data_IF_565873317132
#
_entry.id   IF_565873317132
#
_cell.length_a   1.000
_cell.length_b   1.000
_cell.length_c   1.000
_cell.angle_alpha   90.00
_cell.angle_beta   90.00
_cell.angle_gamma   90.00
#
_symmetry.space_group_name_H-M   'P 1'
#
loop_
_entity.id
_entity.type
_entity.pdbx_description
1 polymer ?
#
# COMPACT_ATOMS: atom_id res chain seq x y z
N UNK A 1 -17.65 -7.04 -8.76
CA UNK A 1 -16.82 -6.22 -8.34
C UNK A 1 -15.66 -6.48 -8.46
N UNK A 2 -14.66 -5.23 -8.24
CA UNK A 2 -13.29 -5.43 -8.58
C UNK A 2 -12.80 -6.38 -7.87
N UNK A 3 -13.29 -7.61 -6.47
CA UNK A 3 -12.82 -8.56 -5.92
C UNK A 3 -13.10 -9.56 -6.71
N UNK A 4 -14.49 -9.67 -7.20
CA UNK A 4 -14.68 -10.90 -8.26
C UNK A 4 -13.51 -11.31 -9.39
N UNK A 5 -13.42 -9.97 -10.06
CA UNK A 5 -12.49 -9.71 -11.01
C UNK A 5 -11.05 -10.23 -11.04
N UNK A 6 -10.14 -10.12 -9.73
CA UNK A 6 -9.00 -10.44 -8.81
C UNK A 6 -9.35 -11.78 -8.93
N UNK A 7 -10.53 -12.22 -8.01
CA UNK A 7 -10.45 -13.76 -7.78
C UNK A 7 -10.47 -14.44 -9.39
N UNK A 8 -10.88 -13.84 -10.29
CA UNK A 8 -11.47 -14.58 -11.39
C UNK A 8 -9.77 -14.78 -12.06
N UNK A 9 -9.24 -13.23 -12.14
CA UNK A 9 -7.64 -13.63 -12.83
C UNK A 9 -6.65 -14.80 -12.23
N UNK A 10 -6.88 -14.66 -10.39
CA UNK A 10 -6.25 -15.29 -10.18
C UNK A 10 -6.61 -17.36 -10.46
N UNK A 11 -7.86 -17.15 -10.60
CA UNK A 11 -8.20 -18.58 -11.20
C UNK A 11 -7.78 -18.95 -12.87
N UNK A 12 -7.39 -17.94 -13.64
CA UNK A 12 -7.72 -18.16 -14.82
C UNK A 12 -5.80 -18.17 -14.81
N UNK A 13 -5.37 -17.75 -13.89
CA UNK A 13 -3.95 -18.11 -14.16
C UNK A 13 -3.59 -19.23 -12.74
N UNK A 14 -4.27 -20.06 -13.26
CA UNK A 14 -4.99 -21.59 -12.01
C UNK A 14 -4.31 -21.72 -10.70
N UNK A 15 -4.48 -20.51 -9.78
CA UNK A 15 -4.39 -20.92 -8.44
C UNK A 15 -6.01 -20.86 -8.16
N UNK A 16 -5.92 -21.63 -6.74
CA UNK A 16 -7.09 -22.20 -6.27
C UNK A 16 -7.04 -20.87 -5.30
N UNK A 17 -8.09 -19.82 -5.32
CA UNK A 17 -8.25 -18.52 -4.80
C UNK A 17 -9.10 -18.82 -3.51
N UNK A 18 -7.99 -19.02 -2.20
CA UNK A 18 -9.27 -19.06 -1.16
C UNK A 18 -9.65 -17.81 -1.11
N UNK A 19 -9.08 -17.20 -0.25
CA UNK A 19 -9.77 -15.44 -0.33
C UNK A 19 -8.93 -14.24 -0.82
N UNK A 20 -9.92 -12.87 -0.82
CA UNK A 20 -9.35 -12.18 -1.41
C UNK A 20 -9.47 -10.82 0.37
N UNK A 21 -8.35 -10.46 0.56
CA UNK A 21 -8.24 -9.57 1.51
C UNK A 21 -7.53 -8.71 1.34
N UNK A 22 -7.92 -6.87 2.25
CA UNK A 22 -7.50 -5.97 1.85
C UNK A 22 -6.11 -6.02 2.46
N UNK A 23 -5.32 -5.16 2.10
CA UNK A 23 -3.65 -4.85 1.69
C UNK A 23 -3.56 -4.13 3.65
N UNK A 24 -4.28 -3.22 3.98
CA UNK A 24 -4.04 -3.15 5.34
C UNK A 24 -4.29 -4.29 6.42
N UNK A 25 -5.32 -5.19 6.16
CA UNK A 25 -5.75 -6.60 6.93
C UNK A 25 -4.49 -7.24 6.64
N UNK A 26 -3.39 -7.03 5.37
CA UNK A 26 -2.65 -8.10 5.54
C UNK A 26 -1.39 -7.44 5.93
N UNK A 27 -1.52 -6.63 5.87
CA UNK A 27 -0.22 -6.38 6.73
C UNK A 27 -0.15 -6.07 7.89
N UNK A 28 -1.23 -5.75 8.61
CA UNK A 28 -1.29 -6.13 9.94
C UNK A 28 -2.16 -7.44 10.85
N UNK A 29 -2.29 -8.26 9.70
CA UNK A 29 -2.23 -9.78 10.22
C UNK A 29 -0.63 -9.84 9.98
N UNK A 30 0.03 -9.77 9.29
CA UNK A 30 1.58 -10.19 8.93
C UNK A 30 2.60 -9.91 10.91
N UNK A 31 1.84 -8.99 11.38
CA UNK A 31 2.05 -8.54 12.51
C UNK A 31 2.09 -8.49 13.62
N UNK A 32 0.41 -8.60 13.43
CA UNK A 32 -0.89 -8.21 14.68
C UNK A 32 -0.78 -10.28 14.96
N UNK A 33 -0.88 -11.26 14.66
CA UNK A 33 -1.22 -12.18 14.98
C UNK A 33 -0.48 -12.79 16.76
N UNK A 34 0.67 -12.25 17.19
CA UNK A 34 1.11 -12.24 18.37
C UNK A 34 0.51 -11.33 19.29
N UNK A 35 -0.19 -10.51 19.06
CA UNK A 35 -0.83 -9.10 19.83
C UNK A 35 -1.74 -9.43 20.83
N UNK A 36 -2.25 -9.85 22.02
CA UNK A 36 -2.79 -10.13 22.78
C UNK A 36 -3.74 -9.12 23.42
N UNK A 37 -3.67 -7.70 23.57
CA UNK A 37 -4.32 -6.79 24.10
C UNK A 37 -4.80 -6.17 22.54
N UNK A 38 -6.09 -5.25 22.74
CA UNK A 38 -6.37 -4.45 22.09
C UNK A 38 -5.84 -3.46 21.65
N UNK A 39 -5.55 -2.95 20.32
CA UNK A 39 -4.53 -2.49 19.93
C UNK A 39 -5.31 -1.72 18.72
N UNK A 40 -4.77 -0.24 18.65
CA UNK A 40 -5.02 0.90 17.31
C UNK A 40 -3.49 0.94 16.56
N UNK A 41 -4.05 0.14 15.27
CA UNK A 41 -2.58 -0.07 14.30
C UNK A 41 -2.99 1.39 13.23
N UNK A 42 -2.02 1.93 13.03
CA UNK A 42 -1.99 2.95 11.69
C UNK A 42 -1.13 2.25 10.37
N UNK A 43 -1.58 1.64 9.17
CA UNK A 43 -0.84 1.09 8.30
C UNK A 43 -0.70 2.13 7.70
N UNK A 44 0.02 2.39 7.00
CA UNK A 44 0.96 3.56 6.21
C UNK A 44 1.39 3.00 4.98
N UNK A 45 0.86 3.16 3.46
CA UNK A 45 1.43 2.24 2.87
C UNK A 45 1.78 3.51 1.28
N UNK A 46 2.56 3.15 1.11
CA UNK A 46 3.82 4.74 0.41
C UNK A 46 4.06 3.86 -0.84
N UNK A 47 3.05 3.31 -1.53
CA UNK A 47 3.41 2.71 -3.40
C UNK A 47 4.07 3.36 -3.87
N UNK A 48 4.16 2.45 -5.50
CA UNK A 48 4.62 3.69 -6.68
C UNK A 48 4.08 4.78 -6.77
N UNK A 49 2.73 4.43 -6.89
CA UNK A 49 1.84 5.97 -7.65
C UNK A 49 0.87 6.51 -6.68
N UNK A 50 0.97 5.89 -5.45
CA UNK A 50 -0.54 5.92 -4.63
C UNK A 50 0.03 5.47 -3.03
N UNK A 51 -0.68 6.42 -2.02
CA UNK A 51 -0.32 6.83 -0.86
C UNK A 51 -2.18 6.80 -0.09
N UNK A 52 -1.67 5.19 0.80
CA UNK A 52 -3.00 4.54 1.36
C UNK A 52 -2.25 4.58 2.96
N UNK A 53 -3.08 5.54 3.94
CA UNK A 53 -3.32 5.09 4.90
C UNK A 53 -4.80 4.68 5.66
N UNK A 54 -4.33 3.65 6.52
CA UNK A 54 -5.25 3.36 6.97
C UNK A 54 -5.28 3.06 8.60
N UNK A 55 -6.65 2.88 9.63
CA UNK A 55 -6.48 2.78 11.01
C UNK A 55 -7.30 1.76 11.20
N UNK A 56 -6.70 0.58 11.47
CA UNK A 56 -7.24 -0.40 12.14
C UNK A 56 -7.27 -0.96 13.52
N UNK A 57 -8.66 -1.11 13.89
CA UNK A 57 -8.87 -1.55 15.34
C UNK A 57 -8.77 -3.30 15.86
N UNK A 58 -7.88 -3.62 16.72
CA UNK A 58 -7.92 -5.44 16.67
C UNK A 58 -8.32 -5.47 17.98
N UNK A 59 -9.40 -6.17 17.80
CA UNK A 59 -10.17 -6.93 19.22
C UNK A 59 -9.74 -8.56 19.15
N UNK A 60 -9.54 -9.20 20.24
CA UNK A 60 -9.58 -10.64 20.35
C UNK A 60 -9.22 -11.30 19.11
N UNK A 61 -8.56 -10.92 18.07
CA UNK A 61 -7.95 -11.27 16.90
C UNK A 61 -8.33 -10.84 15.65
N UNK A 62 -9.52 -10.28 15.62
CA UNK A 62 -10.28 -9.87 14.62
C UNK A 62 -9.52 -8.23 14.82
N UNK A 63 -9.65 -7.76 12.74
CA UNK A 63 -9.30 -6.70 12.87
C UNK A 63 -10.76 -6.19 12.06
N UNK A 64 -10.59 -4.85 12.31
CA UNK A 64 -11.64 -3.76 11.29
C UNK A 64 -10.78 -2.76 10.66
N UNK A 65 -11.18 -2.31 9.97
CA UNK A 65 -10.91 -0.91 9.14
C UNK A 65 -11.66 0.31 9.61
N UNK A 66 -10.97 1.41 10.72
CA UNK A 66 -12.09 2.18 11.01
C UNK A 66 -12.45 3.43 10.01
N UNK A 67 -11.24 3.85 9.20
CA UNK A 67 -10.58 4.76 8.67
C UNK A 67 -9.72 4.46 7.56
N UNK A 68 -9.86 4.89 6.35
CA UNK A 68 -9.14 4.60 5.08
C UNK A 68 -8.89 6.20 4.45
N UNK A 69 -8.00 6.87 4.48
CA UNK A 69 -7.73 7.79 3.20
C UNK A 69 -6.20 7.45 2.80
N UNK A 70 -6.12 8.65 1.97
CA UNK A 70 -4.79 8.71 0.53
C UNK A 70 -4.57 9.66 -0.34
N UNK A 71 -3.67 9.75 -1.17
CA UNK A 71 -3.47 10.60 -2.31
C UNK A 71 -3.52 9.33 -3.36
N UNK A 72 -4.14 9.58 -4.48
CA UNK A 72 -4.06 8.54 -5.32
C UNK A 72 -2.97 8.94 -6.32
N UNK A 73 -1.99 10.13 -6.53
CA UNK A 73 -1.55 10.42 -7.13
C UNK A 73 0.16 10.85 -6.78
N UNK A 74 0.07 10.35 -5.09
CA UNK A 74 1.14 10.34 -4.66
C UNK A 74 2.35 9.09 -4.58
N UNK A 75 3.65 8.89 -4.95
CA UNK A 75 4.15 7.40 -4.88
C UNK A 75 5.77 7.72 -4.74
N UNK A 76 6.35 6.83 -4.67
CA UNK A 76 7.93 7.01 -4.74
C UNK A 76 8.15 7.16 -6.47
N UNK A 77 7.37 7.58 -7.21
CA UNK A 77 7.53 7.70 -8.73
C UNK A 77 7.61 9.08 -8.49
N UNK A 78 7.13 9.79 -7.72
CA UNK A 78 7.41 11.45 -7.76
C UNK A 78 8.51 11.90 -7.15
N UNK A 79 8.99 10.97 -6.08
CA UNK A 79 10.35 10.74 -5.78
C UNK A 79 11.54 11.05 -6.79
N UNK A 80 11.38 9.70 -7.55
CA UNK A 80 12.11 9.61 -8.64
C UNK A 80 12.23 10.41 -9.31
N UNK A 81 11.14 10.88 -9.72
CA UNK A 81 10.99 12.07 -10.57
C UNK A 81 11.69 13.65 -10.31
N UNK A 82 11.88 13.97 -8.74
CA UNK A 82 12.36 15.17 -8.33
C UNK A 82 14.04 15.01 -8.45
N UNK A 83 14.23 13.73 -8.13
CA UNK A 83 16.00 13.09 -8.28
C UNK A 83 16.11 13.00 -9.81
N UNK A 84 15.25 12.89 -10.80
CA UNK A 84 15.90 13.29 -12.09
C UNK A 84 15.82 14.57 -12.41
N UNK A 85 14.74 14.96 -11.81
CA UNK A 85 14.93 16.98 -12.80
C UNK A 85 16.37 17.69 -11.68
N UNK A 86 16.91 16.94 -10.65
CA UNK A 86 17.61 16.99 -9.73
C UNK A 86 19.08 17.04 -10.95
N UNK A 87 19.30 16.06 -11.48
CA UNK A 87 20.43 15.36 -12.28
C UNK A 87 20.68 16.03 -13.14
N UNK A 88 19.06 16.35 -14.28
CA UNK A 88 19.21 17.32 -15.36
C UNK A 88 19.31 18.51 -15.02
N UNK A 89 19.27 19.17 -13.83
CA UNK A 89 19.68 20.51 -14.03
C UNK A 89 20.88 21.00 -13.32
N UNK A 90 21.63 19.75 -13.01
CA UNK A 90 23.26 19.71 -12.60
C UNK A 90 24.00 19.23 -14.16
N UNK A 91 23.47 18.57 -14.68
CA UNK A 91 23.70 18.27 -16.24
C UNK A 91 24.30 19.43 -17.24
N UNK A 92 22.96 20.63 -16.96
CA UNK A 92 22.80 21.77 -17.89
C UNK A 92 24.01 22.68 -17.62
N UNK A 93 23.83 22.94 -15.86
CA UNK A 93 24.90 23.94 -15.11
C UNK A 93 26.22 23.29 -15.66
N UNK A 94 26.72 22.05 -15.68
CA UNK A 94 28.01 21.91 -16.29
C UNK A 94 28.36 21.76 -17.55
N UNK A 95 27.44 21.43 -18.23
CA UNK A 95 27.75 21.42 -19.82
C UNK A 95 27.24 22.78 -20.71
N UNK A 96 26.93 24.03 -19.73
CA UNK A 96 26.33 25.49 -20.43
C UNK A 96 25.44 25.48 -21.37
N UNK A 97 24.58 24.48 -20.94
CA UNK A 97 22.85 24.00 -22.07
C UNK A 97 22.17 25.18 -21.52
#
# INVERSE_FOLDING_TARGET
TLRQATKDAGTIAGLDVLRVINEPTAAALAYGLDMSESSVIAVFDLGGGTFDISILEMQKGVFEVKSTNGDTHLGSENFDIVHVEHLVKQFQKENNF
#
